data_IF_390823693660
#
_entry.id   IF_390823693660
#
_cell.length_a   1.000
_cell.length_b   1.000
_cell.length_c   1.000
_cell.angle_alpha   90.00
_cell.angle_beta   90.00
_cell.angle_gamma   90.00
#
_symmetry.space_group_name_H-M   'P 1'
#
loop_
_entity.id
_entity.type
_entity.pdbx_description
1 polymer ?
#
# COMPACT_ATOMS: atom_id res chain seq x y z
N UNK A 1 -13.22 -41.46 -76.66
CA UNK A 1 -12.39 -41.76 -75.89
C UNK A 1 -11.73 -40.49 -75.43
N UNK A 2 -11.47 -39.59 -76.05
CA UNK A 2 -10.48 -37.94 -75.88
C UNK A 2 -11.27 -37.17 -75.03
N UNK A 3 -12.38 -36.88 -75.37
CA UNK A 3 -13.03 -35.95 -74.40
C UNK A 3 -13.39 -36.30 -72.46
N UNK A 4 -13.38 -37.62 -72.07
CA UNK A 4 -12.91 -37.95 -70.95
C UNK A 4 -11.77 -37.76 -70.19
N UNK A 5 -10.69 -38.04 -70.98
CA UNK A 5 -8.76 -37.14 -70.40
C UNK A 5 -9.11 -35.50 -70.45
N UNK A 6 -9.43 -34.79 -70.97
CA UNK A 6 -9.69 -33.40 -70.71
C UNK A 6 -10.45 -33.39 -69.86
N UNK A 7 -11.27 -33.77 -69.33
CA UNK A 7 -11.91 -33.21 -68.54
C UNK A 7 -11.39 -33.56 -66.97
N UNK A 8 -10.92 -34.71 -66.55
CA UNK A 8 -9.95 -34.97 -65.47
C UNK A 8 -8.74 -34.36 -65.30
N UNK A 9 -7.78 -33.67 -66.66
CA UNK A 9 -6.87 -33.05 -66.61
C UNK A 9 -7.07 -31.38 -65.94
N UNK A 10 -8.58 -31.03 -66.75
CA UNK A 10 -9.38 -29.45 -66.15
C UNK A 10 -9.26 -29.84 -64.53
N UNK A 11 -9.95 -30.83 -64.03
CA UNK A 11 -10.53 -30.89 -62.69
C UNK A 11 -9.17 -30.85 -61.68
N UNK A 12 -8.43 -31.37 -62.24
CA UNK A 12 -7.16 -31.66 -61.25
C UNK A 12 -6.36 -30.38 -61.48
N UNK A 13 -6.22 -29.62 -62.24
CA UNK A 13 -5.76 -28.74 -62.16
C UNK A 13 -6.33 -27.32 -61.70
N UNK A 14 -7.75 -27.48 -61.40
CA UNK A 14 -8.54 -26.17 -60.88
C UNK A 14 -8.69 -26.74 -58.95
N UNK A 15 -8.80 -28.28 -59.08
CA UNK A 15 -8.29 -28.61 -57.66
C UNK A 15 -7.11 -27.97 -56.80
N UNK A 16 -6.01 -28.64 -57.86
CA UNK A 16 -4.97 -27.93 -57.34
C UNK A 16 -4.45 -26.24 -56.65
N UNK A 17 -5.50 -25.34 -57.56
CA UNK A 17 -5.59 -23.88 -57.90
C UNK A 17 -6.33 -23.48 -56.62
N UNK A 18 -7.13 -24.36 -56.48
CA UNK A 18 -8.23 -23.81 -55.37
C UNK A 18 -7.27 -24.21 -53.90
N UNK A 19 -6.48 -25.48 -53.83
CA UNK A 19 -5.68 -26.00 -52.89
C UNK A 19 -4.28 -24.75 -52.65
N UNK A 20 -4.04 -24.11 -53.63
CA UNK A 20 -3.08 -23.16 -53.63
C UNK A 20 -3.50 -21.63 -53.00
N UNK A 21 -4.89 -21.60 -53.11
CA UNK A 21 -4.67 -19.87 -53.19
C UNK A 21 -6.04 -19.91 -51.56
N UNK A 22 -6.22 -21.43 -50.98
CA UNK A 22 -7.10 -21.42 -49.85
C UNK A 22 -6.05 -21.41 -48.51
N UNK A 23 -4.53 -21.87 -48.92
CA UNK A 23 -3.49 -21.92 -47.57
C UNK A 23 -3.50 -21.26 -47.21
N UNK A 24 -2.48 -19.85 -47.69
CA UNK A 24 -2.21 -18.91 -47.79
C UNK A 24 -3.16 -17.71 -46.91
N UNK A 25 -4.76 -18.46 -47.22
CA UNK A 25 -5.61 -17.24 -46.94
C UNK A 25 -6.24 -17.77 -45.33
N UNK A 26 -5.94 -19.50 -45.01
CA UNK A 26 -5.89 -19.65 -43.91
C UNK A 26 -5.29 -19.27 -42.49
N UNK A 27 -3.94 -19.42 -43.31
CA UNK A 27 -2.47 -19.01 -42.26
C UNK A 27 -3.18 -17.41 -41.85
N UNK A 28 -3.37 -16.82 -43.29
CA UNK A 28 -3.41 -15.30 -42.66
C UNK A 28 -4.49 -14.71 -41.77
N UNK A 29 -5.88 -15.38 -41.67
CA UNK A 29 -6.62 -15.45 -40.86
C UNK A 29 -6.60 -16.07 -39.36
N UNK A 30 -5.54 -17.02 -39.49
CA UNK A 30 -5.16 -17.73 -38.47
C UNK A 30 -3.93 -17.26 -37.46
N UNK A 31 -3.15 -16.11 -38.22
CA UNK A 31 -2.51 -15.03 -37.66
C UNK A 31 -2.85 -14.11 -37.16
N UNK A 32 -4.05 -13.21 -37.79
CA UNK A 32 -4.75 -12.41 -38.05
C UNK A 32 -5.31 -12.19 -36.47
N UNK A 33 -5.92 -13.73 -36.23
CA UNK A 33 -6.75 -13.76 -35.09
C UNK A 33 -6.04 -14.16 -33.94
N UNK A 34 -4.75 -14.52 -33.64
CA UNK A 34 -3.98 -15.01 -32.48
C UNK A 34 -3.80 -13.79 -32.48
N UNK A 35 -3.25 -12.58 -32.92
CA UNK A 35 -2.45 -11.46 -32.81
C UNK A 35 -3.18 -10.79 -31.79
N UNK A 36 -5.21 -10.50 -32.31
CA UNK A 36 -5.76 -9.87 -31.43
C UNK A 36 -6.18 -10.54 -29.73
N UNK A 37 -6.27 -11.59 -29.92
CA UNK A 37 -6.32 -12.23 -28.60
C UNK A 37 -5.00 -11.80 -27.87
N UNK A 38 -3.77 -11.53 -28.28
CA UNK A 38 -2.62 -11.65 -27.29
C UNK A 38 -2.64 -9.74 -26.77
N UNK A 39 -3.44 -8.72 -27.25
CA UNK A 39 -3.59 -7.63 -26.91
C UNK A 39 -4.78 -7.23 -25.87
N UNK A 40 -5.24 -8.23 -25.46
CA UNK A 40 -6.41 -8.25 -24.38
C UNK A 40 -5.86 -7.86 -22.51
N UNK A 41 -4.36 -8.44 -22.51
CA UNK A 41 -4.17 -8.34 -21.29
C UNK A 41 -4.03 -6.60 -21.08
N UNK A 42 -4.93 -6.28 -20.54
CA UNK A 42 -5.01 -4.68 -20.16
C UNK A 42 -4.26 -5.15 -18.36
N UNK A 43 -3.13 -5.04 -18.22
CA UNK A 43 -2.71 -5.09 -16.62
C UNK A 43 -2.66 -3.54 -16.25
N UNK A 44 -4.01 -4.26 -15.27
CA UNK A 44 -4.30 -3.43 -14.44
C UNK A 44 -3.16 -2.77 -13.49
N UNK A 45 -2.78 -1.70 -13.60
CA UNK A 45 -1.58 -1.08 -12.58
C UNK A 45 -2.22 -0.74 -11.01
N UNK A 46 -2.48 -2.68 -10.59
CA UNK A 46 -3.32 -1.97 -9.68
C UNK A 46 -1.94 -1.83 -8.42
N UNK A 47 -2.49 -1.40 -7.36
CA UNK A 47 -1.25 -0.55 -6.59
C UNK A 47 -1.34 -2.57 -5.93
N UNK A 48 0.47 -2.41 -5.44
CA UNK A 48 0.80 -3.87 -5.11
C UNK A 48 0.30 -3.52 -3.62
N UNK A 49 0.59 -2.44 -2.78
CA UNK A 49 -0.55 -2.58 -1.63
C UNK A 49 -1.11 -1.67 -1.33
N UNK A 50 -2.54 -1.86 -1.29
CA UNK A 50 -3.46 -1.49 -0.68
C UNK A 50 -3.56 -0.98 0.82
N UNK A 51 -2.91 -0.86 1.57
CA UNK A 51 -3.12 -0.19 2.44
C UNK A 51 -2.33 1.44 2.92
N UNK A 52 -2.92 2.11 2.87
CA UNK A 52 -2.45 3.90 3.29
C UNK A 52 -1.99 3.66 4.70
N UNK A 53 -0.89 4.30 5.01
CA UNK A 53 -0.19 4.43 5.99
C UNK A 53 -0.19 5.93 6.89
N UNK A 54 -0.27 6.46 8.14
CA UNK A 54 -0.33 7.61 8.44
C UNK A 54 1.42 7.24 8.85
N UNK A 55 2.16 8.87 8.43
CA UNK A 55 3.10 9.28 8.73
C UNK A 55 3.00 9.98 9.79
N UNK A 56 4.07 9.83 11.04
CA UNK A 56 4.33 10.37 12.27
C UNK A 56 5.66 10.66 12.23
N UNK A 57 6.01 12.05 12.67
CA UNK A 57 6.94 12.70 12.68
C UNK A 57 7.22 12.35 14.45
N UNK A 58 8.84 12.55 14.54
CA UNK A 58 9.15 12.72 15.95
C UNK A 58 9.84 13.70 16.22
N UNK A 59 9.97 14.93 17.63
CA UNK A 59 10.24 15.91 17.43
C UNK A 59 10.50 16.18 18.68
N UNK A 60 11.45 17.08 19.15
CA UNK A 60 11.24 17.90 20.84
C UNK A 60 10.48 19.09 21.10
N UNK A 61 10.04 19.16 21.89
CA UNK A 61 9.04 20.20 22.49
C UNK A 61 9.22 21.72 21.33
N UNK A 62 10.83 21.87 21.16
CA UNK A 62 11.40 23.03 20.58
C UNK A 62 10.82 23.39 19.18
N UNK A 63 10.60 21.80 18.42
CA UNK A 63 10.09 21.61 17.27
C UNK A 63 11.54 20.90 16.55
N UNK A 64 12.35 20.67 17.63
CA UNK A 64 13.20 20.67 16.07
C UNK A 64 13.49 18.89 16.11
N UNK A 65 13.70 18.02 15.41
CA UNK A 65 13.83 16.55 14.81
C UNK A 65 14.46 15.59 15.90
N UNK A 66 13.68 14.71 16.72
CA UNK A 66 14.26 14.03 17.55
C UNK A 66 14.39 12.75 17.15
N UNK A 67 15.40 12.05 17.37
CA UNK A 67 15.39 10.61 17.06
C UNK A 67 15.53 9.96 18.43
N UNK A 68 14.33 9.06 18.20
CA UNK A 68 13.97 8.14 19.44
C UNK A 68 15.20 6.93 19.26
N UNK A 69 16.27 6.58 20.43
CA UNK A 69 17.12 5.86 20.83
C UNK A 69 16.49 4.39 21.73
N UNK A 70 15.82 4.90 21.82
CA UNK A 70 15.13 3.71 22.87
C UNK A 70 14.55 2.49 22.06
N UNK A 71 14.37 0.93 22.13
CA UNK A 71 13.48 0.51 21.33
C UNK A 71 12.34 0.73 21.31
N UNK A 72 11.25 0.91 20.25
CA UNK A 72 9.91 1.47 20.10
C UNK A 72 9.10 0.36 19.39
N UNK A 73 8.13 0.09 20.03
CA UNK A 73 7.03 -1.02 19.88
C UNK A 73 5.97 -0.34 19.42
N UNK A 74 5.16 -0.42 18.51
CA UNK A 74 3.58 0.00 18.27
C UNK A 74 2.84 -1.47 18.94
N UNK A 75 1.76 -1.37 19.10
CA UNK A 75 0.44 -1.73 19.16
C UNK A 75 -0.95 -1.01 18.93
N UNK A 76 -1.37 -1.96 18.18
CA UNK A 76 -3.35 -1.34 18.36
C UNK A 76 -4.00 -2.79 18.41
N UNK A 77 -4.84 -3.01 19.75
CA UNK A 77 -5.64 -4.06 19.82
C UNK A 77 -4.73 -4.96 20.03
N UNK A 78 -3.39 -5.17 20.74
CA UNK A 78 -2.66 -6.09 20.86
C UNK A 78 -2.00 -7.22 20.10
N UNK A 79 -2.29 -5.86 18.67
CA UNK A 79 -1.65 -6.58 17.70
C UNK A 79 -0.27 -5.57 17.37
N UNK A 80 0.78 -6.00 17.09
CA UNK A 80 1.74 -5.17 16.47
C UNK A 80 1.76 -5.19 15.15
N UNK A 81 1.75 -3.71 15.08
CA UNK A 81 2.19 -2.89 13.84
C UNK A 81 3.42 -2.14 13.63
N UNK A 82 4.08 -2.12 14.54
CA UNK A 82 5.85 -1.49 14.61
C UNK A 82 6.52 -2.37 15.57
N UNK A 83 7.48 -3.21 15.47
CA UNK A 83 8.15 -3.80 16.13
C UNK A 83 9.37 -3.39 16.14
N UNK A 84 9.82 -3.00 17.20
CA UNK A 84 11.47 -2.91 17.71
C UNK A 84 12.28 -1.74 16.96
N UNK A 85 11.96 -0.80 16.57
CA UNK A 85 12.11 -0.07 15.78
C UNK A 85 13.21 0.79 17.02
N UNK A 86 14.63 1.09 16.52
CA UNK A 86 15.66 2.18 16.87
C UNK A 86 16.16 3.16 16.37
N UNK A 87 16.56 4.21 16.72
CA UNK A 87 17.24 5.09 15.94
C UNK A 87 16.24 5.81 15.04
N UNK A 88 15.05 6.16 14.91
CA UNK A 88 14.12 6.29 14.37
C UNK A 88 13.57 7.98 14.77
N UNK A 89 13.64 8.59 13.57
CA UNK A 89 12.98 9.82 14.07
C UNK A 89 11.75 10.43 12.82
N UNK A 90 11.17 9.28 12.30
CA UNK A 90 9.78 9.02 11.91
C UNK A 90 9.30 7.95 12.10
N UNK A 91 7.72 7.68 11.79
CA UNK A 91 7.38 6.23 11.66
C UNK A 91 5.71 6.24 10.34
N UNK A 92 5.63 4.70 9.77
CA UNK A 92 4.66 5.07 8.95
C UNK A 92 3.99 3.57 9.73
N UNK A 93 2.64 4.02 10.16
CA UNK A 93 1.95 3.22 10.77
C UNK A 93 0.22 2.91 9.94
N UNK A 94 -0.15 1.83 9.73
CA UNK A 94 -1.29 1.48 9.10
C UNK A 94 -2.78 1.83 10.04
N UNK A 95 -3.52 2.11 9.60
CA UNK A 95 -4.75 2.93 10.24
C UNK A 95 -5.77 1.24 9.77
N UNK A 96 -6.53 1.07 10.77
CA UNK A 96 -7.80 0.42 10.81
C UNK A 96 -9.16 0.99 9.75
N UNK A 97 -9.32 0.10 8.76
CA UNK A 97 -10.27 0.10 8.01
C UNK A 97 -11.44 0.77 8.43
N UNK A 98 -12.16 0.11 9.50
CA UNK A 98 -13.71 0.44 9.56
C UNK A 98 -13.55 0.91 10.82
N UNK A 99 -12.98 1.46 12.00
CA UNK A 99 -13.13 1.51 13.19
C UNK A 99 -12.65 3.25 13.18
N UNK A 100 -13.51 4.37 13.68
CA UNK A 100 -13.74 5.63 13.99
C UNK A 100 -12.46 6.40 14.29
N UNK A 101 -11.64 5.13 15.33
CA UNK A 101 -10.64 5.90 16.08
C UNK A 101 -9.53 4.33 16.05
N UNK A 102 -7.98 4.86 15.83
CA UNK A 102 -7.42 4.28 16.63
C UNK A 102 -6.67 4.47 17.73
N UNK A 103 -6.33 3.33 18.17
CA UNK A 103 -5.78 3.59 19.48
C UNK A 103 -4.22 3.08 19.95
N UNK A 104 -3.06 3.76 19.74
CA UNK A 104 -1.95 3.59 19.26
C UNK A 104 -1.34 3.34 20.46
N UNK A 105 -0.69 2.05 21.03
CA UNK A 105 0.32 2.16 22.13
C UNK A 105 1.41 2.08 21.89
N UNK A 106 2.14 2.89 22.15
CA UNK A 106 3.89 3.35 21.85
C UNK A 106 4.42 2.86 23.08
N UNK A 107 5.33 1.82 23.08
CA UNK A 107 5.97 1.21 24.34
C UNK A 107 7.49 1.22 23.74
N UNK A 108 7.76 2.28 25.02
CA UNK A 108 9.42 2.78 24.78
C UNK A 108 9.98 1.52 25.65
N UNK A 109 11.03 0.84 25.12
CA UNK A 109 12.27 0.02 26.32
C UNK A 109 13.43 0.28 25.57
N UNK A 110 14.17 0.73 26.64
CA UNK A 110 15.65 1.49 26.86
C UNK A 110 16.13 0.34 27.02
N UNK A 111 17.71 -0.02 26.55
CA UNK A 111 18.68 -0.90 26.33
C UNK A 111 18.42 -1.66 27.88
N UNK A 112 19.05 -0.90 28.72
CA UNK A 112 19.02 -1.12 30.18
C UNK A 112 17.72 -1.61 30.96
N UNK A 113 16.76 -1.04 30.66
CA UNK A 113 15.28 -1.60 31.16
C UNK A 113 15.15 -2.74 31.25
N UNK A 114 15.00 -3.63 32.06
CA UNK A 114 13.87 -4.64 32.38
C UNK A 114 12.91 -4.48 31.30
N UNK A 115 11.92 -3.69 31.64
CA UNK A 115 10.49 -3.73 30.90
C UNK A 115 10.14 -2.51 30.28
N UNK A 116 9.20 -2.30 28.97
CA UNK A 116 8.82 -1.25 28.55
C UNK A 116 7.81 -0.42 29.42
N UNK A 117 7.75 0.80 29.01
CA UNK A 117 6.86 1.36 29.30
C UNK A 117 6.08 2.15 28.27
N UNK A 118 4.61 2.53 28.77
CA UNK A 118 3.57 3.00 27.42
C UNK A 118 2.96 3.90 27.48
N UNK A 119 3.28 4.72 26.36
CA UNK A 119 2.07 5.97 26.16
C UNK A 119 1.23 5.53 25.23
N UNK A 120 -0.25 6.48 24.61
CA UNK A 120 -1.30 6.00 24.31
C UNK A 120 -1.40 7.42 23.21
N UNK A 121 -1.57 7.59 22.10
CA UNK A 121 -2.38 7.96 20.94
C UNK A 121 -3.57 7.25 20.91
N UNK A 122 -4.53 8.67 20.80
CA UNK A 122 -5.53 8.21 19.98
C UNK A 122 -6.13 8.76 18.84
N UNK A 123 -6.51 8.08 17.88
CA UNK A 123 -6.32 9.24 16.33
C UNK A 123 -7.69 8.76 16.08
N UNK A 124 -8.88 9.80 16.32
CA UNK A 124 -9.94 9.43 15.63
C UNK A 124 -10.06 9.88 13.75
N UNK A 125 -10.73 9.20 13.20
CA UNK A 125 -10.93 9.47 11.47
C UNK A 125 -12.20 9.14 10.88
N UNK A 126 -12.61 9.83 9.63
CA UNK A 126 -13.48 8.59 9.31
C UNK A 126 -12.84 7.87 7.64
N UNK A 127 -13.46 6.77 7.46
CA UNK A 127 -12.70 6.11 6.31
C UNK A 127 -13.61 6.59 5.21
N UNK A 128 -13.10 6.55 4.22
CA UNK A 128 -13.37 6.89 2.82
C UNK A 128 -13.03 5.63 1.84
N UNK A 129 -13.69 4.52 1.11
CA UNK A 129 -13.16 3.89 0.16
C UNK A 129 -13.21 4.44 -1.07
N UNK A 130 -11.80 3.90 -1.43
CA UNK A 130 -11.51 4.63 -2.76
C UNK A 130 -10.93 3.16 -3.58
N UNK A 131 -10.96 3.85 -5.08
CA UNK A 131 -11.40 2.86 -5.93
C UNK A 131 -10.62 3.15 -6.91
N UNK A 132 -9.11 2.53 -7.51
CA UNK A 132 -8.11 2.92 -8.63
C UNK A 132 -8.77 2.27 -9.76
N UNK A 133 -9.36 1.48 -9.87
CA UNK A 133 -10.30 0.77 -11.08
C UNK A 133 -11.33 -0.37 -10.43
N UNK A 134 -12.24 -0.64 -11.26
CA UNK A 134 -13.16 -1.93 -10.97
C UNK A 134 -12.63 -3.26 -10.77
N UNK A 135 -11.22 -3.34 -11.31
CA UNK A 135 -10.20 -4.91 -11.36
C UNK A 135 -9.66 -4.72 -10.32
N UNK A 136 -9.44 -3.04 -9.44
CA UNK A 136 -8.30 -3.34 -8.11
C UNK A 136 -8.77 -3.79 -6.90
N UNK A 137 -8.13 -4.18 -6.14
CA UNK A 137 -8.81 -3.80 -4.42
C UNK A 137 -8.88 -3.02 -3.63
N UNK A 138 -10.01 -2.49 -3.07
CA UNK A 138 -10.62 -1.01 -2.57
C UNK A 138 -9.15 -0.84 -1.53
N UNK A 139 -8.96 0.37 -1.66
CA UNK A 139 -7.85 1.05 -0.18
C UNK A 139 -9.36 1.61 0.40
N UNK A 140 -8.47 1.83 1.89
CA UNK A 140 -9.51 3.14 2.15
C UNK A 140 -8.49 4.36 2.88
N UNK A 141 -8.86 5.41 2.41
CA UNK A 141 -8.15 6.32 2.76
C UNK A 141 -9.23 7.12 4.06
N UNK A 142 -8.60 7.94 4.54
CA UNK A 142 -8.58 8.24 6.32
C UNK A 142 -8.56 9.45 6.14
N UNK A 143 -9.38 10.57 6.98
CA UNK A 143 -9.47 11.85 7.30
C UNK A 143 -9.43 11.96 9.08
N UNK A 144 -8.18 12.53 9.37
CA UNK A 144 -8.14 12.61 10.81
C UNK A 144 -9.04 13.60 11.33
N UNK A 145 -9.80 13.42 12.21
CA UNK A 145 -10.74 14.44 13.31
C UNK A 145 -10.10 14.91 14.12
N UNK A 146 -9.45 14.00 14.55
CA UNK A 146 -9.17 14.27 16.17
C UNK A 146 -7.62 13.39 16.93
N UNK A 147 -6.70 14.32 17.42
CA UNK A 147 -5.86 13.43 18.06
C UNK A 147 -6.12 13.75 19.53
N UNK A 148 -5.63 12.82 20.33
CA UNK A 148 -5.34 13.17 21.93
C UNK A 148 -3.79 12.17 22.56
N UNK A 149 -3.51 11.77 23.23
CA UNK A 149 -2.09 11.96 23.69
C UNK A 149 -2.04 11.07 25.63
N UNK A 150 -2.18 10.69 25.70
CA UNK A 150 -1.38 10.02 27.73
C UNK A 150 -0.48 11.74 27.66
N UNK A 151 -0.86 11.70 29.38
CA UNK A 151 0.52 12.38 29.99
C UNK A 151 1.41 11.64 30.82
N UNK A 152 2.11 11.46 30.32
CA UNK A 152 3.27 10.86 31.34
C UNK A 152 4.88 11.67 31.13
N UNK A 153 5.19 11.36 32.90
CA UNK A 153 6.43 12.52 33.09
C UNK A 153 7.50 11.27 32.39
N UNK A 154 8.51 11.80 31.90
CA UNK A 154 9.29 11.53 31.39
C UNK A 154 10.77 11.13 33.15
N UNK A 155 11.55 10.32 32.84
CA UNK A 155 12.43 10.25 33.85
C UNK A 155 13.94 9.28 34.17
N UNK A 156 14.88 9.14 34.47
CA UNK A 156 16.06 8.80 34.66
C UNK A 156 15.83 7.59 33.64
N UNK A 157 15.33 6.54 33.96
CA UNK A 157 15.30 4.97 32.98
C UNK A 157 14.67 5.60 32.03
N UNK A 158 13.23 6.60 31.73
CA UNK A 158 12.21 6.15 30.46
C UNK A 158 12.21 7.59 29.79
N UNK A 159 13.39 7.78 29.38
CA UNK A 159 14.24 8.94 28.82
C UNK A 159 13.03 9.78 28.23
N UNK A 160 11.99 9.06 27.42
CA UNK A 160 11.12 9.76 26.30
C UNK A 160 9.27 9.38 27.04
N UNK A 161 8.85 10.80 26.84
CA UNK A 161 7.21 10.75 26.95
C UNK A 161 6.43 11.03 26.02
N UNK A 162 5.67 11.06 25.37
CA UNK A 162 4.48 11.51 24.62
C UNK A 162 4.05 12.71 25.39
N UNK A 163 4.84 13.93 24.82
CA UNK A 163 3.75 15.04 25.82
C UNK A 163 2.77 15.59 24.82
N UNK A 164 2.61 16.19 23.34
CA UNK A 164 1.86 16.48 22.73
C UNK A 164 1.90 15.73 21.22
N UNK A 165 0.61 15.65 20.75
CA UNK A 165 0.26 15.44 19.26
C UNK A 165 -0.26 16.30 18.32
N UNK A 166 0.09 16.99 17.28
CA UNK A 166 -0.78 17.62 16.38
C UNK A 166 -0.97 16.76 14.47
N UNK A 167 -1.96 17.50 14.48
CA UNK A 167 -2.58 16.70 13.10
C UNK A 167 -2.02 18.32 12.07
N UNK A 168 -0.61 17.45 11.17
CA UNK A 168 -0.10 18.43 10.27
C UNK A 168 -0.74 18.55 8.87
N UNK A 169 -1.59 17.46 8.45
CA UNK A 169 -1.97 16.89 7.22
C UNK A 169 -3.26 15.86 7.69
N UNK A 170 -4.64 16.37 7.26
CA UNK A 170 -5.43 15.51 8.23
C UNK A 170 -5.84 14.27 6.92
N UNK A 171 -5.53 14.78 6.21
CA UNK A 171 -5.45 13.43 4.92
C UNK A 171 -4.61 12.52 4.68
N UNK A 172 -5.30 11.06 5.06
CA UNK A 172 -4.29 9.52 5.08
C UNK A 172 -4.38 8.89 3.65
N UNK A 173 -3.77 8.95 2.55
CA UNK A 173 -3.93 8.45 1.02
C UNK A 173 -2.54 8.14 0.89
N UNK A 174 -2.38 8.00 -0.71
CA UNK A 174 -0.93 7.71 -1.02
C UNK A 174 0.14 8.88 -1.40
N UNK A 175 0.45 10.10 -0.40
CA UNK A 175 0.99 10.98 -0.88
C UNK A 175 2.23 10.70 -0.42
N UNK A 176 1.39 10.22 1.13
CA UNK A 176 3.15 10.03 2.18
C UNK A 176 3.49 11.02 2.77
N UNK A 177 2.33 12.54 2.83
CA UNK A 177 3.20 13.43 3.47
C UNK A 177 2.79 12.75 5.09
N UNK A 178 3.55 13.89 5.66
CA UNK A 178 3.79 13.85 7.38
C UNK A 178 2.25 14.19 7.48
N UNK A 179 1.48 13.30 8.55
CA UNK A 179 -0.34 13.28 9.24
C UNK A 179 0.12 13.87 10.68
N UNK A 180 0.81 13.46 11.47
CA UNK A 180 1.30 13.89 12.39
C UNK A 180 2.32 14.09 13.15
N UNK A 181 2.06 15.56 14.12
CA UNK A 181 4.06 16.07 14.74
C UNK A 181 3.61 15.17 15.93
N UNK A 182 4.67 14.25 16.35
CA UNK A 182 4.75 13.82 18.09
C UNK A 182 5.94 14.47 18.42
N UNK A 183 5.19 15.28 19.79
CA UNK A 183 6.45 16.43 20.26
C UNK A 183 6.48 15.47 21.58
N UNK A 184 7.92 14.98 22.13
CA UNK A 184 8.25 14.52 22.97
C UNK A 184 9.21 15.63 24.39
N UNK A 185 8.30 15.06 25.46
CA UNK A 185 9.27 15.64 26.36
C UNK A 185 10.21 14.38 27.17
N UNK A 186 11.37 15.09 27.02
CA UNK A 186 12.77 14.17 27.15
C UNK A 186 13.62 14.74 28.26
N UNK A 187 13.75 13.84 29.21
CA UNK A 187 14.52 13.63 30.77
C UNK A 187 15.81 14.07 30.42
N UNK A 188 16.29 15.57 30.99
CA UNK A 188 17.09 15.74 31.26
C UNK A 188 18.13 15.94 32.39
#
# INVERSE_FOLDING_TARGET
MQTAEIHTRLMKKYSNLIHKMTTPLCVCILGVGLSVIASACDSSDCPLNNTVMQKCGFYNTDGTILTVNDTLTVTVRDSVILNRLTGGSNIMLPMSYNEPADTLVFLFKPVDAVAAVADTVVVSKTNTPHFVSLDCARSMFHTITGVSCSKRTPDAVYNYAIGKVVVTNAEVNYDEQENLQIFFNVYR
#
